data_IF_983780560355
#
_entry.id   IF_983780560355
#
_cell.length_a   1.000
_cell.length_b   1.000
_cell.length_c   1.000
_cell.angle_alpha   90.00
_cell.angle_beta   90.00
_cell.angle_gamma   90.00
#
_symmetry.space_group_name_H-M   'P 1'
#
loop_
_entity.id
_entity.type
_entity.pdbx_description
1 polymer ?
#
# COMPACT_ATOMS: atom_id res chain seq x y z
N UNK A 1 -9.57 18.69 7.25
CA UNK A 1 -9.20 17.56 6.20
C UNK A 1 -10.02 18.12 4.71
N UNK A 2 -8.62 17.98 3.72
CA UNK A 2 -9.61 17.97 2.48
C UNK A 2 -9.50 17.04 1.56
N UNK A 3 -10.22 16.43 0.71
CA UNK A 3 -10.24 15.10 -0.10
C UNK A 3 -10.74 16.23 -1.59
N UNK A 4 -9.81 15.67 -2.30
CA UNK A 4 -10.13 16.29 -3.89
C UNK A 4 -10.13 15.15 -4.82
N UNK A 5 -10.83 14.95 -5.60
CA UNK A 5 -10.48 13.58 -6.87
C UNK A 5 -8.97 14.25 -7.85
N UNK A 6 -8.05 13.61 -7.80
CA UNK A 6 -6.80 13.37 -8.97
C UNK A 6 -6.95 12.56 -10.23
N UNK A 7 -6.26 12.54 -11.13
CA UNK A 7 -5.52 12.17 -12.21
C UNK A 7 -4.48 12.02 -11.98
N UNK A 8 -4.30 10.54 -11.82
CA UNK A 8 -2.79 10.39 -11.94
C UNK A 8 -1.89 9.78 -13.01
N UNK A 9 -1.08 10.49 -14.19
CA UNK A 9 -0.58 9.92 -15.09
C UNK A 9 0.47 8.79 -14.75
N UNK A 10 0.18 7.20 -15.78
CA UNK A 10 0.82 6.43 -15.29
C UNK A 10 1.63 6.08 -16.68
N UNK A 11 2.67 5.52 -17.04
CA UNK A 11 3.28 5.37 -18.20
C UNK A 11 2.99 3.71 -18.07
N UNK A 12 3.01 2.90 -19.62
CA UNK A 12 1.99 2.36 -19.78
C UNK A 12 3.10 1.77 -21.06
N UNK A 13 3.28 0.48 -21.62
CA UNK A 13 3.59 -0.26 -23.15
C UNK A 13 2.90 0.47 -24.00
N UNK A 14 1.62 0.69 -24.36
CA UNK A 14 0.73 1.14 -24.83
C UNK A 14 0.80 3.17 -24.74
N UNK A 15 1.58 3.61 -24.02
CA UNK A 15 1.28 5.10 -24.11
C UNK A 15 0.84 5.35 -22.70
N UNK A 16 0.95 7.07 -21.77
CA UNK A 16 0.31 7.61 -20.70
C UNK A 16 -0.96 7.58 -20.99
N UNK A 17 -1.60 6.70 -19.46
CA UNK A 17 -3.03 6.28 -19.26
C UNK A 17 -3.21 7.48 -17.80
N UNK A 18 -4.63 7.32 -17.73
CA UNK A 18 -4.93 8.27 -16.15
C UNK A 18 -5.56 7.49 -14.97
N UNK A 19 -4.98 7.61 -13.66
CA UNK A 19 -5.18 6.58 -12.92
C UNK A 19 -6.29 7.34 -12.60
N UNK A 20 -7.42 7.30 -11.64
CA UNK A 20 -8.62 8.16 -10.63
C UNK A 20 -7.86 7.57 -8.79
N UNK A 21 -7.99 8.92 -8.79
CA UNK A 21 -7.19 8.81 -7.47
C UNK A 21 -8.13 9.95 -6.34
N UNK A 22 -8.24 9.95 -5.24
CA UNK A 22 -8.34 10.68 -3.78
C UNK A 22 -7.56 11.41 -2.89
N UNK A 23 -6.74 12.65 -3.36
CA UNK A 23 -6.40 13.30 -1.85
C UNK A 23 -6.52 13.59 -1.22
N UNK A 24 -6.02 12.95 -0.03
CA UNK A 24 -6.25 13.61 1.29
C UNK A 24 -5.40 14.44 2.12
N UNK A 25 -5.47 15.54 1.95
CA UNK A 25 -4.63 16.96 2.77
C UNK A 25 -4.92 16.98 4.20
N UNK A 26 -4.07 16.63 4.85
CA UNK A 26 -4.26 17.55 5.95
C UNK A 26 -4.30 18.78 6.42
N UNK A 27 -4.68 19.46 7.66
CA UNK A 27 -4.44 20.85 7.95
C UNK A 27 -3.19 20.86 8.45
N UNK A 28 -1.48 21.41 7.76
CA UNK A 28 -1.06 21.25 7.97
C UNK A 28 -0.02 23.32 8.12
N UNK A 29 0.96 23.59 8.87
CA UNK A 29 1.61 24.71 8.39
C UNK A 29 3.01 24.45 7.38
N UNK A 30 3.12 23.43 7.00
CA UNK A 30 4.19 22.78 6.63
C UNK A 30 4.29 21.06 5.15
N UNK A 31 5.23 21.01 4.43
CA UNK A 31 4.68 20.09 3.95
C UNK A 31 4.88 18.55 4.89
N UNK A 32 3.73 17.87 4.53
CA UNK A 32 3.18 16.32 5.45
C UNK A 32 3.78 15.25 4.94
N UNK A 33 4.16 14.21 5.58
CA UNK A 33 4.50 13.18 5.24
C UNK A 33 3.27 12.81 3.96
N UNK A 34 3.89 11.91 2.86
CA UNK A 34 2.75 11.24 2.25
C UNK A 34 2.66 9.70 2.21
N UNK A 35 0.84 9.56 2.08
CA UNK A 35 1.03 7.86 2.02
C UNK A 35 0.39 7.11 0.93
N UNK A 36 1.21 6.57 0.13
CA UNK A 36 0.50 5.74 -1.09
C UNK A 36 -0.23 4.92 -0.28
N UNK A 37 -1.92 5.06 -0.67
CA UNK A 37 -3.02 3.64 -0.14
C UNK A 37 -3.07 2.86 -1.50
N UNK A 38 -2.56 2.02 -1.20
CA UNK A 38 -3.42 0.60 -2.47
C UNK A 38 -4.38 -0.38 -2.05
N UNK A 39 -5.32 -0.73 -3.05
CA UNK A 39 -6.79 -1.27 -2.81
C UNK A 39 -6.54 -2.84 -2.67
N UNK A 40 -7.39 -3.49 -2.66
CA UNK A 40 -7.34 -5.10 -2.94
C UNK A 40 -7.75 -5.50 -4.64
N UNK A 41 -7.60 -6.54 -4.42
CA UNK A 41 -7.83 -7.42 -5.66
C UNK A 41 -9.36 -6.91 -6.50
N UNK A 42 -8.96 -6.41 -7.90
CA UNK A 42 -10.47 -5.97 -8.60
C UNK A 42 -11.82 -6.85 -8.64
N UNK A 43 -11.24 -8.15 -8.85
CA UNK A 43 -12.11 -9.41 -8.81
C UNK A 43 -12.76 -9.73 -7.65
N UNK A 44 -11.94 -9.53 -6.40
CA UNK A 44 -13.02 -9.57 -5.24
C UNK A 44 -13.89 -8.06 -4.95
N UNK A 45 -13.78 -7.33 -5.81
CA UNK A 45 -14.59 -6.09 -5.50
C UNK A 45 -13.63 -4.84 -5.13
N UNK A 46 -12.53 -5.05 -5.29
CA UNK A 46 -11.10 -4.12 -4.35
C UNK A 46 -11.42 -3.07 -5.58
N UNK A 47 -11.20 -1.73 -4.62
CA UNK A 47 -11.23 -0.21 -5.60
C UNK A 47 -10.79 0.64 -4.61
N UNK A 48 -10.50 1.81 -4.89
CA UNK A 48 -10.30 2.89 -3.56
C UNK A 48 -11.19 3.25 -2.68
N UNK A 49 -12.33 2.65 -2.73
CA UNK A 49 -13.61 3.48 -2.00
C UNK A 49 -14.12 2.23 -1.02
N UNK A 50 -13.61 1.26 -1.27
CA UNK A 50 -13.73 -0.08 -0.22
C UNK A 50 -13.30 0.29 1.59
N UNK A 51 -14.41 0.08 1.62
CA UNK A 51 -14.56 0.54 3.36
C UNK A 51 -13.09 0.23 3.94
N UNK A 52 -12.44 -0.17 4.22
CA UNK A 52 -10.64 -0.42 4.92
C UNK A 52 -10.14 0.88 4.36
N UNK A 53 -10.24 0.87 3.01
CA UNK A 53 -9.01 1.74 2.31
C UNK A 53 -9.81 3.21 2.33
N UNK A 54 -10.83 3.33 2.16
CA UNK A 54 -11.04 4.95 2.80
C UNK A 54 -11.10 5.45 4.33
N UNK A 55 -11.41 3.69 5.36
CA UNK A 55 -11.04 4.68 6.52
C UNK A 55 -9.38 4.49 7.03
N UNK A 56 -8.45 4.33 6.44
CA UNK A 56 -7.27 4.19 6.17
C UNK A 56 -6.51 5.39 6.07
N UNK A 57 -7.00 5.62 4.62
CA UNK A 57 -6.59 7.08 4.24
C UNK A 57 -7.01 8.64 5.01
N UNK A 58 -8.38 8.14 5.62
CA UNK A 58 -8.97 9.16 6.52
C UNK A 58 -8.10 9.24 7.75
N UNK A 59 -8.10 8.07 8.38
CA UNK A 59 -6.86 7.61 9.44
C UNK A 59 -5.66 8.45 9.32
N UNK A 60 -4.97 7.90 8.07
CA UNK A 60 -3.77 8.67 7.97
C UNK A 60 -3.78 9.89 8.21
N UNK A 61 -4.46 10.88 7.46
CA UNK A 61 -5.24 12.39 7.25
C UNK A 61 -4.95 13.01 8.23
N UNK A 62 -6.07 12.45 9.42
CA UNK A 62 -6.44 12.64 10.22
C UNK A 62 -5.30 13.21 11.60
N UNK A 63 -3.97 12.38 10.95
CA UNK A 63 -2.74 12.30 11.84
C UNK A 63 -1.67 13.09 10.97
N UNK A 64 -2.16 13.81 10.06
CA UNK A 64 -1.43 15.06 9.81
C UNK A 64 -0.53 14.56 8.52
N UNK A 65 -0.62 13.03 8.19
CA UNK A 65 -0.41 12.96 6.78
C UNK A 65 -1.25 13.06 5.55
N UNK A 66 -0.54 13.18 4.33
CA UNK A 66 -1.31 13.24 3.11
C UNK A 66 -1.24 11.95 2.41
N UNK A 67 -2.79 11.35 2.68
CA UNK A 67 -3.01 10.20 1.50
C UNK A 67 -3.66 10.14 0.34
N UNK A 68 -2.84 9.50 -0.86
CA UNK A 68 -3.59 9.44 -1.92
C UNK A 68 -4.08 8.02 -2.29
N UNK A 69 -5.21 7.85 -2.13
CA UNK A 69 -5.85 6.15 -2.46
C UNK A 69 -6.00 6.42 -4.38
N UNK A 70 -5.96 5.48 -4.87
CA UNK A 70 -6.21 5.55 -6.44
C UNK A 70 -7.15 3.88 -6.84
N UNK A 71 -7.36 3.99 -8.10
CA UNK A 71 -7.72 2.90 -8.76
C UNK A 71 -6.39 2.73 -9.63
N UNK A 72 -5.91 0.71 -9.79
CA UNK A 72 -5.34 0.33 -10.55
C UNK A 72 -6.26 0.65 -11.80
N UNK A 73 -4.66 0.54 -12.81
CA UNK A 73 -5.59 0.49 -14.58
C UNK A 73 -6.77 -0.10 -14.48
N UNK A 74 -7.48 -0.03 -15.30
CA UNK A 74 -8.65 -0.69 -15.28
C UNK A 74 -9.65 -0.79 -14.39
N UNK A 75 -9.27 -0.55 -13.49
CA UNK A 75 -10.34 -0.68 -12.04
C UNK A 75 -11.33 0.68 -12.15
N UNK A 76 -12.59 0.84 -11.77
CA UNK A 76 -13.08 2.15 -10.96
C UNK A 76 -13.38 3.21 -12.06
N UNK A 77 -13.04 3.38 -13.49
CA UNK A 77 -13.15 4.32 -14.18
C UNK A 77 -11.78 5.24 -14.33
N UNK A 78 -10.62 4.36 -13.84
CA UNK A 78 -8.60 4.24 -14.55
C UNK A 78 -9.04 3.95 -15.62
N UNK A 79 -8.24 4.64 -16.59
CA UNK A 79 -8.45 4.22 -18.14
C UNK A 79 -6.90 2.99 -18.04
N UNK A 80 -6.75 2.27 -19.05
CA UNK A 80 -5.62 1.13 -18.99
C UNK A 80 -6.53 -0.05 -19.35
N UNK A 81 -5.95 -0.85 -18.89
CA UNK A 81 -6.53 -2.54 -18.57
C UNK A 81 -5.87 -3.10 -17.63
N UNK A 82 -6.34 -3.74 -16.27
CA UNK A 82 -5.59 -4.61 -15.03
C UNK A 82 -5.33 -5.86 -15.67
N UNK A 83 -3.69 -6.14 -15.72
CA UNK A 83 -3.16 -6.81 -16.13
C UNK A 83 -2.72 -8.15 -15.05
N UNK A 84 -3.48 -8.09 -13.63
CA UNK A 84 -3.42 -8.99 -12.75
C UNK A 84 -1.87 -9.36 -12.09
N UNK A 85 -1.12 -7.98 -11.78
CA UNK A 85 0.03 -7.60 -10.66
C UNK A 85 1.36 -7.60 -12.03
N UNK A 86 0.99 -7.69 -13.13
CA UNK A 86 2.17 -7.39 -14.11
C UNK A 86 2.54 -5.91 -14.70
N UNK A 87 2.08 -5.22 -14.42
CA UNK A 87 2.34 -3.42 -14.85
C UNK A 87 1.49 -2.66 -13.30
N UNK A 88 0.96 -3.06 -12.69
CA UNK A 88 0.10 -2.61 -11.68
C UNK A 88 1.07 -2.03 -10.26
N UNK A 89 2.55 -2.43 -10.33
CA UNK A 89 3.83 -2.05 -9.64
C UNK A 89 4.01 -1.27 -10.24
N UNK A 90 4.11 -0.56 -11.50
CA UNK A 90 3.99 0.40 -12.33
C UNK A 90 3.21 1.97 -11.65
N UNK A 91 1.82 1.44 -11.39
CA UNK A 91 0.32 2.47 -10.88
C UNK A 91 1.03 2.76 -9.50
N UNK A 92 1.57 2.12 -8.82
CA UNK A 92 1.75 2.59 -7.54
C UNK A 92 3.37 3.30 -7.55
N UNK A 93 4.38 3.13 -8.14
CA UNK A 93 5.26 4.13 -8.94
C UNK A 93 5.01 5.73 -9.29
N UNK A 94 3.46 5.49 -10.35
CA UNK A 94 3.12 6.88 -10.49
C UNK A 94 2.52 7.53 -9.27
N UNK A 95 1.76 7.34 -8.96
CA UNK A 95 0.91 7.38 -7.66
C UNK A 95 2.00 7.96 -6.77
N UNK A 96 3.34 7.17 -6.32
CA UNK A 96 4.39 7.68 -5.58
C UNK A 96 4.78 9.04 -5.95
N UNK A 97 4.91 8.90 -7.33
CA UNK A 97 5.74 10.61 -8.37
C UNK A 97 4.49 11.43 -8.28
N UNK A 98 3.42 10.94 -8.04
CA UNK A 98 2.24 12.14 -8.00
C UNK A 98 2.44 12.69 -6.77
N UNK A 99 2.55 12.19 -5.42
CA UNK A 99 2.57 12.70 -4.41
C UNK A 99 3.83 13.52 -4.10
N UNK A 100 5.42 12.98 -4.30
CA UNK A 100 6.28 13.58 -4.45
C UNK A 100 6.45 15.31 -5.24
N UNK A 101 5.48 15.16 -6.13
CA UNK A 101 5.36 16.83 -7.27
C UNK A 101 4.37 17.62 -6.31
N UNK A 102 3.96 17.23 -5.34
CA UNK A 102 2.98 18.06 -4.48
C UNK A 102 3.78 19.11 -3.57
N UNK A 103 3.41 20.62 -3.60
CA UNK A 103 4.04 21.29 -2.60
C UNK A 103 3.92 21.16 -0.93
N UNK A 104 2.95 20.43 -0.79
CA UNK A 104 2.01 19.97 0.38
C UNK A 104 2.90 18.87 0.65
N UNK A 105 3.53 18.20 0.43
CA UNK A 105 4.05 17.03 0.54
C UNK A 105 5.41 17.01 0.39
N UNK A 106 5.77 16.28 1.75
CA UNK A 106 7.40 16.41 2.01
C UNK A 106 7.98 14.99 1.39
N UNK A 107 8.83 15.39 -0.23
CA UNK A 107 9.20 14.48 -0.71
C UNK A 107 10.18 13.21 -0.33
N UNK A 108 10.86 13.36 0.86
CA UNK A 108 11.78 12.56 1.69
C UNK A 108 10.77 11.54 2.10
N UNK A 109 9.72 12.11 2.58
CA UNK A 109 8.73 11.34 3.45
C UNK A 109 7.33 10.51 3.33
N UNK A 110 7.52 9.78 1.83
CA UNK A 110 6.57 9.03 1.27
C UNK A 110 6.76 7.58 1.68
N UNK A 111 5.51 7.16 1.88
CA UNK A 111 5.57 5.86 2.39
C UNK A 111 4.06 5.87 1.91
N UNK A 112 4.11 4.13 1.92
CA UNK A 112 2.98 3.19 1.49
C UNK A 112 1.93 2.52 2.10
N UNK A 113 1.14 2.04 1.86
CA UNK A 113 0.00 1.57 2.74
C UNK A 113 -0.75 0.38 1.89
N UNK A 114 -0.93 -0.86 1.86
CA UNK A 114 -1.51 -1.74 0.96
C UNK A 114 -2.31 -3.11 1.79
N UNK A 115 -3.69 -3.53 1.31
CA UNK A 115 -4.53 -4.11 1.60
C UNK A 115 -3.96 -5.38 0.54
N UNK A 116 -4.04 -6.59 0.46
CA UNK A 116 -4.17 -7.93 0.10
C UNK A 116 -3.43 -7.60 -0.90
N UNK A 117 -3.89 -7.81 -2.67
CA UNK A 117 -3.23 -7.56 -3.73
C UNK A 117 -2.59 -6.01 -3.71
N UNK A 118 -2.98 -4.99 -3.37
CA UNK A 118 -2.11 -3.69 -2.64
C UNK A 118 -0.71 -3.93 -2.00
N UNK A 119 -1.09 -4.36 -1.09
CA UNK A 119 0.30 -4.42 -0.19
C UNK A 119 1.68 -5.59 -0.97
N UNK A 120 0.80 -6.21 -1.93
CA UNK A 120 1.92 -7.02 -3.09
C UNK A 120 2.04 -6.17 -3.83
N UNK A 121 1.55 -5.21 -4.31
CA UNK A 121 1.93 -4.20 -5.55
C UNK A 121 2.92 -3.36 -4.55
N UNK A 122 2.69 -3.14 -3.68
CA UNK A 122 3.57 -1.76 -2.90
C UNK A 122 4.74 -2.67 -2.40
N UNK A 123 4.85 -4.08 -2.40
CA UNK A 123 6.15 -4.89 -2.02
C UNK A 123 6.56 -4.62 -3.49
N UNK A 124 6.30 -5.24 -4.43
CA UNK A 124 6.59 -5.33 -5.85
C UNK A 124 7.42 -3.94 -6.45
N UNK A 125 6.61 -3.27 -5.97
CA UNK A 125 6.97 -1.60 -6.24
C UNK A 125 8.66 -1.45 -5.77
N UNK A 126 8.40 -1.41 -4.10
CA UNK A 126 9.41 -1.54 -3.63
C UNK A 126 10.83 -2.44 -3.69
N UNK A 127 10.33 -3.70 -4.52
CA UNK A 127 11.40 -4.67 -5.53
C UNK A 127 12.21 -4.27 -6.13
N UNK A 128 11.12 -3.27 -7.02
CA UNK A 128 11.89 -2.89 -8.08
C UNK A 128 12.12 -1.35 -8.04
N UNK A 129 12.74 -0.93 -7.04
CA UNK A 129 13.76 0.26 -6.49
C UNK A 129 12.50 1.21 -6.51
N UNK A 130 11.26 1.21 -5.93
CA UNK A 130 10.61 2.27 -5.34
C UNK A 130 11.43 3.11 -3.99
N UNK A 131 11.84 4.00 -4.18
CA UNK A 131 12.22 4.54 -2.90
C UNK A 131 11.57 4.82 -1.29
N UNK A 132 10.08 4.41 -1.36
CA UNK A 132 9.83 4.67 -0.19
C UNK A 132 10.36 4.28 0.75
N UNK A 133 10.15 5.58 2.24
CA UNK A 133 10.62 5.55 3.48
C UNK A 133 9.96 4.53 4.58
N UNK A 134 8.66 3.53 3.85
CA UNK A 134 7.92 2.72 4.76
C UNK A 134 7.09 2.28 4.09
N UNK A 135 6.88 0.60 4.03
CA UNK A 135 5.74 -0.17 3.59
C UNK A 135 4.80 -0.74 4.79
N UNK A 136 3.54 -0.36 4.68
CA UNK A 136 2.22 -1.74 5.44
C UNK A 136 1.84 -1.94 5.06
N UNK A 137 2.26 -3.25 4.89
CA UNK A 137 1.86 -4.92 4.16
C UNK A 137 0.94 -5.24 4.76
N UNK A 138 -0.60 -4.93 4.38
CA UNK A 138 -2.04 -5.61 5.32
C UNK A 138 -2.18 -6.67 4.54
N UNK A 139 -2.27 -7.94 5.01
CA UNK A 139 -2.99 -9.28 4.89
C UNK A 139 -1.74 -9.16 3.31
N UNK A 140 -0.76 -9.52 2.98
CA UNK A 140 -0.01 -9.65 1.86
C UNK A 140 -0.61 -11.35 1.34
N UNK A 141 -1.44 -11.05 0.25
CA UNK A 141 -1.40 -12.43 -0.38
C UNK A 141 -0.65 -13.43 -0.72
N UNK A 142 0.65 -14.09 0.11
CA UNK A 142 1.64 -14.93 0.15
C UNK A 142 1.52 -15.97 -1.16
N UNK A 143 0.09 -16.62 -0.58
CA UNK A 143 0.26 -18.37 -1.37
C UNK A 143 -0.60 -18.06 -2.51
N UNK A 144 -0.95 -16.97 -3.21
CA UNK A 144 -1.76 -16.00 -4.77
C UNK A 144 -0.50 -15.71 -5.63
N UNK A 145 0.98 -15.51 -4.79
CA UNK A 145 1.79 -15.08 -5.85
C UNK A 145 3.55 -15.64 -5.40
N UNK A 146 3.91 -15.89 -6.44
CA UNK A 146 5.40 -16.59 -6.29
C UNK A 146 6.59 -15.26 -6.12
N UNK A 147 6.72 -15.70 -4.74
CA UNK A 147 7.53 -14.47 -3.42
C UNK A 147 8.75 -14.45 -3.79
N UNK A 148 9.82 -16.10 -3.81
CA UNK A 148 10.68 -16.25 -3.93
C UNK A 148 11.86 -15.31 -4.51
N UNK A 149 11.46 -14.92 -5.83
CA UNK A 149 12.36 -14.13 -6.72
C UNK A 149 12.85 -12.50 -6.39
N UNK A 150 11.72 -12.70 -5.40
CA UNK A 150 11.78 -10.86 -4.37
C UNK A 150 12.27 -10.75 -3.37
N UNK A 151 12.65 -11.70 -2.73
CA UNK A 151 13.10 -11.04 -0.69
C UNK A 151 14.22 -11.04 -1.21
N UNK A 152 15.14 -10.88 -2.01
CA UNK A 152 16.65 -10.55 -1.99
C UNK A 152 16.71 -9.14 -2.50
N UNK A 153 15.71 -8.94 -3.53
CA UNK A 153 15.45 -7.50 -3.69
C UNK A 153 15.14 -6.54 -2.32
N UNK A 154 13.89 -7.20 -1.99
CA UNK A 154 13.61 -6.31 -0.64
C UNK A 154 14.60 -6.24 0.61
N UNK A 155 15.14 -7.31 0.55
CA UNK A 155 16.62 -7.25 1.43
C UNK A 155 17.30 -6.51 0.37
N UNK A 156 17.53 -6.00 0.05
CA UNK A 156 18.25 -4.70 -0.59
C UNK A 156 17.97 -3.71 -0.51
N UNK A 157 16.40 -3.52 -0.04
CA UNK A 157 15.90 -2.24 0.07
C UNK A 157 16.06 -1.21 1.55
N UNK A 158 16.72 -0.23 1.34
CA UNK A 158 15.92 0.56 2.33
C UNK A 158 14.92 0.95 3.33
N UNK A 159 13.98 0.89 2.58
CA UNK A 159 12.31 0.93 2.76
C UNK A 159 11.91 -0.01 3.71
N UNK A 160 11.86 0.46 5.04
CA UNK A 160 11.07 -0.30 6.13
C UNK A 160 10.14 -1.12 5.73
N UNK A 161 9.76 -2.42 6.36
CA UNK A 161 8.69 -3.29 6.18
C UNK A 161 7.86 -3.25 7.29
N UNK A 162 6.69 -3.29 7.23
CA UNK A 162 5.75 -3.82 8.46
C UNK A 162 4.58 -4.92 7.47
N UNK A 163 4.32 -5.61 8.76
CA UNK A 163 3.41 -6.59 8.06
C UNK A 163 1.72 -6.77 9.29
N UNK A 164 0.64 -6.51 8.68
CA UNK A 164 -0.17 -6.76 9.42
C UNK A 164 -1.23 -7.66 8.78
N UNK A 165 -1.08 -9.31 9.45
CA UNK A 165 -1.74 -10.31 9.53
C UNK A 165 -2.76 -10.68 10.22
N UNK A 166 -4.15 -11.47 9.54
CA UNK A 166 -5.04 -12.10 11.03
C UNK A 166 -4.33 -13.80 11.10
N UNK A 167 -4.47 -14.26 11.97
CA UNK A 167 -4.15 -14.94 12.54
C UNK A 167 -5.01 -17.00 11.89
N UNK A 168 -6.13 -15.91 11.10
CA UNK A 168 -7.22 -17.23 10.50
C UNK A 168 -7.01 -16.76 9.08
N UNK A 169 -6.21 -15.92 8.40
CA UNK A 169 -6.13 -15.62 6.94
C UNK A 169 -5.51 -16.80 5.78
N UNK A 170 -6.40 -16.82 5.52
CA UNK A 170 -6.20 -18.13 4.37
C UNK A 170 -5.44 -17.62 3.01
N UNK A 171 -5.19 -16.50 2.72
CA UNK A 171 -4.24 -16.16 1.96
C UNK A 171 -3.32 -15.58 1.98
N UNK A 172 -2.78 -15.54 3.72
CA UNK A 172 -1.65 -15.56 4.26
C UNK A 172 -1.37 -16.05 5.66
N UNK A 173 -1.02 -17.27 4.88
CA UNK A 173 -1.08 -17.92 6.38
C UNK A 173 0.35 -17.87 7.59
N UNK A 174 0.47 -17.65 8.84
CA UNK A 174 1.35 -16.68 9.26
C UNK A 174 2.57 -17.61 9.40
N UNK A 175 2.81 -19.00 9.21
CA UNK A 175 3.73 -19.73 8.69
C UNK A 175 4.77 -19.64 7.06
N UNK A 176 3.37 -19.39 6.32
CA UNK A 176 4.03 -18.45 4.95
C UNK A 176 4.76 -16.53 5.44
N UNK A 177 3.86 -16.29 6.07
CA UNK A 177 4.34 -14.78 6.27
C UNK A 177 5.72 -14.81 7.34
N UNK A 178 6.04 -15.73 7.98
CA UNK A 178 7.03 -15.73 8.98
C UNK A 178 8.30 -16.30 7.71
N UNK A 179 7.84 -17.39 7.09
CA UNK A 179 9.54 -17.53 5.95
C UNK A 179 9.50 -16.30 5.02
N UNK A 180 7.92 -15.97 4.80
CA UNK A 180 8.55 -14.55 3.83
C UNK A 180 9.27 -13.74 4.58
N UNK A 181 9.31 -13.33 5.74
CA UNK A 181 9.90 -12.33 6.29
C UNK A 181 11.10 -12.62 6.78
N UNK A 182 11.48 -13.67 7.32
CA UNK A 182 12.67 -14.94 7.78
C UNK A 182 13.52 -14.71 6.24
N UNK A 183 12.99 -14.74 5.07
CA UNK A 183 13.95 -14.69 3.69
C UNK A 183 14.42 -13.14 3.42
N UNK A 184 13.93 -12.24 4.22
CA UNK A 184 13.98 -10.95 4.01
C UNK A 184 15.19 -10.31 4.79
N UNK A 185 14.41 -10.62 6.54
CA UNK A 185 15.68 -10.14 7.51
C UNK A 185 14.98 -10.66 8.91
N UNK A 186 15.80 -10.29 9.70
CA UNK A 186 15.29 -10.76 11.06
C UNK A 186 14.80 -9.26 11.65
N UNK A 187 14.74 -8.36 10.72
CA UNK A 187 13.90 -7.08 11.01
C UNK A 187 12.34 -7.31 10.72
N UNK A 188 12.71 -7.70 9.57
CA UNK A 188 10.81 -8.10 8.87
C UNK A 188 10.26 -9.05 9.84
N UNK A 189 11.19 -9.92 10.83
CA UNK A 189 10.50 -11.02 11.34
C UNK A 189 9.90 -10.17 12.67
N UNK A 190 10.34 -9.16 13.39
CA UNK A 190 9.92 -8.30 14.51
C UNK A 190 8.95 -7.04 14.17
N UNK A 191 8.62 -6.74 12.64
CA UNK A 191 7.76 -5.92 12.00
C UNK A 191 6.60 -6.42 11.91
N UNK A 192 6.21 -7.86 12.13
CA UNK A 192 5.09 -9.00 11.74
C UNK A 192 3.92 -8.70 13.15
N UNK A 193 2.95 -7.67 12.88
CA UNK A 193 1.50 -7.81 13.79
C UNK A 193 0.39 -8.08 13.45
N UNK A 194 0.20 -9.54 14.25
CA UNK A 194 -0.76 -10.33 14.61
C UNK A 194 -2.14 -10.12 14.75
N UNK A 195 -3.18 -9.98 14.55
CA UNK A 195 -4.65 -9.49 14.49
C UNK A 195 -4.93 -11.12 15.17
N UNK A 196 -5.13 -11.66 16.22
CA UNK A 196 -5.93 -13.00 16.65
C UNK A 196 -7.85 -12.77 16.30
N UNK A 197 -7.44 -14.06 15.81
CA UNK A 197 -8.98 -14.02 15.12
C UNK A 197 -9.81 -13.26 14.40
N UNK A 198 -8.32 -12.89 13.48
CA UNK A 198 -8.85 -12.17 11.81
C UNK A 198 -8.81 -13.06 10.97
N UNK A 199 -9.69 -13.16 9.84
CA UNK A 199 -9.08 -13.62 8.76
C UNK A 199 -8.50 -12.55 7.72
N UNK A 200 -8.71 -12.67 6.02
CA UNK A 200 -8.55 -12.04 5.28
C UNK A 200 -8.95 -10.59 5.38
N UNK A 201 -10.10 -10.87 5.24
CA UNK A 201 -11.31 -9.75 5.29
C UNK A 201 -10.88 -8.62 5.96
N UNK A 202 -10.48 -8.95 6.98
CA UNK A 202 -10.25 -7.77 8.54
C UNK A 202 -11.43 -7.35 8.88
N UNK A 203 -12.98 -7.90 8.73
CA UNK A 203 -14.29 -7.18 9.23
C UNK A 203 -14.04 -7.27 10.49
N UNK A 204 -14.54 -5.47 11.00
CA UNK A 204 -14.61 -5.56 12.55
C UNK A 204 -13.18 -5.14 13.00
N UNK A 205 -12.22 -4.93 12.28
CA UNK A 205 -10.85 -5.06 12.66
C UNK A 205 -10.24 -3.68 12.02
N UNK A 206 -10.92 -2.82 11.53
CA UNK A 206 -10.74 -1.65 10.67
C UNK A 206 -9.64 -0.74 11.43
N UNK A 207 -10.30 -0.37 12.95
CA UNK A 207 -9.88 0.50 13.59
C UNK A 207 -8.28 -0.14 14.33
N UNK A 208 -7.74 -1.28 14.65
CA UNK A 208 -6.95 -1.85 15.08
C UNK A 208 -5.68 -1.85 13.84
N UNK A 209 -6.21 -2.35 12.61
CA UNK A 209 -5.47 -1.98 11.30
C UNK A 209 -5.27 -0.56 11.33
N UNK A 210 -5.93 -0.05 11.45
CA UNK A 210 -5.57 1.54 10.77
C UNK A 210 -4.60 1.62 12.29
N UNK A 211 -4.58 1.75 13.43
CA UNK A 211 -4.21 2.47 14.80
C UNK A 211 -2.59 1.47 14.82
N UNK A 212 -2.54 0.27 13.77
CA UNK A 212 -0.97 -0.22 13.49
C UNK A 212 -0.46 0.44 12.19
N UNK A 213 -1.25 0.90 11.37
CA UNK A 213 -0.70 1.42 10.28
C UNK A 213 -0.04 2.79 10.80
N UNK A 214 -0.86 3.83 11.21
CA UNK A 214 -0.40 4.82 11.50
C UNK A 214 0.62 5.09 12.62
N UNK A 215 0.68 4.20 13.84
CA UNK A 215 1.68 4.06 14.35
C UNK A 215 3.23 3.72 14.01
N UNK A 216 2.76 2.99 12.87
CA UNK A 216 4.21 2.88 11.80
C UNK A 216 4.99 3.21 11.16
N UNK A 217 3.81 4.47 10.19
CA UNK A 217 3.98 5.60 9.32
C UNK A 217 4.34 6.77 10.11
N UNK A 218 4.11 6.95 11.43
CA UNK A 218 4.48 8.15 11.69
C UNK A 218 6.19 8.32 12.53
N UNK A 219 6.26 7.20 12.54
CA UNK A 219 7.67 7.04 12.57
C UNK A 219 9.01 7.57 11.98
#
# INVERSE_FOLDING_TARGET
>A
MNESGVLIPSERKGGTIRLKGRLHLPESAGPAPGVVVCHPHPAGGGEMDVGLIGLLANGLCSTGMAALRFNFAGVGGSEGVFSDGVEEPGDVHAAFDYLKGLPEVDADRISIAGWSFGAWMGLMAVAGGLPAKAIVAIAPPLIAYEWWGNTRALAASATERYYIAGDRDQFCPLNTLNDFAVDISEEDVKNVSILTGADHFLIRRESEVIGLAVARLRA
#
